data_IF_514867740330
#
_entry.id   IF_514867740330
#
_cell.length_a   1.000
_cell.length_b   1.000
_cell.length_c   1.000
_cell.angle_alpha   90.00
_cell.angle_beta   90.00
_cell.angle_gamma   90.00
#
_symmetry.space_group_name_H-M   'P 1'
#
loop_
_entity.id
_entity.type
_entity.pdbx_description
1 polymer ?
#
# COMPACT_ATOMS: atom_id res chain seq x y z
N UNK A 1 26.02 -20.17 7.65
CA UNK A 1 24.39 -20.66 6.58
C UNK A 1 22.90 -19.61 7.64
N UNK A 2 22.81 -19.00 7.03
CA UNK A 2 21.63 -18.02 8.07
C UNK A 2 21.31 -16.72 7.33
N UNK A 3 21.22 -17.40 5.86
CA UNK A 3 20.52 -16.13 4.84
C UNK A 3 19.33 -16.36 4.37
N UNK A 4 18.92 -17.22 4.34
CA UNK A 4 17.74 -17.58 3.71
C UNK A 4 16.55 -17.41 4.72
N UNK A 5 16.37 -17.71 5.93
CA UNK A 5 15.03 -17.11 6.71
C UNK A 5 14.91 -15.84 6.79
N UNK A 6 15.70 -14.72 6.80
CA UNK A 6 15.68 -13.42 6.84
C UNK A 6 14.80 -12.85 5.73
N UNK A 7 15.54 -13.43 4.43
CA UNK A 7 14.43 -13.09 3.11
C UNK A 7 12.91 -13.44 3.06
N UNK A 8 12.80 -14.36 3.75
CA UNK A 8 11.56 -15.02 3.50
C UNK A 8 10.55 -14.17 4.56
N UNK A 9 10.59 -13.85 5.85
CA UNK A 9 10.34 -12.93 6.48
C UNK A 9 9.81 -11.80 5.82
N UNK A 10 10.86 -10.88 5.37
CA UNK A 10 10.69 -9.66 4.70
C UNK A 10 9.72 -9.73 3.80
N UNK A 11 9.64 -11.09 2.61
CA UNK A 11 8.63 -11.00 1.67
C UNK A 11 7.02 -11.36 2.02
N UNK A 12 6.92 -12.15 3.57
CA UNK A 12 5.50 -12.21 4.15
C UNK A 12 5.38 -10.50 4.86
N UNK A 13 6.22 -9.96 4.91
CA UNK A 13 5.33 -8.59 5.50
C UNK A 13 4.92 -7.92 4.41
N UNK A 14 5.90 -8.00 3.45
CA UNK A 14 5.73 -6.96 1.87
C UNK A 14 3.96 -7.98 1.24
N UNK A 15 4.17 -9.11 1.66
CA UNK A 15 2.34 -9.60 1.35
C UNK A 15 1.18 -8.80 1.71
N UNK A 16 1.71 -9.14 3.37
CA UNK A 16 0.76 -8.93 4.31
C UNK A 16 0.32 -7.14 4.30
N UNK A 17 1.53 -6.24 4.39
CA UNK A 17 1.41 -4.89 3.49
C UNK A 17 0.47 -4.68 2.45
N UNK A 18 0.61 -5.75 1.37
CA UNK A 18 -0.18 -5.75 0.26
C UNK A 18 -1.43 -5.87 0.03
N UNK A 19 -2.02 -6.89 1.02
CA UNK A 19 -3.15 -7.60 1.44
C UNK A 19 -4.35 -6.28 2.15
N UNK A 20 -3.38 -5.95 3.18
CA UNK A 20 -3.95 -4.25 3.65
C UNK A 20 -4.12 -3.22 3.06
N UNK A 21 -3.01 -2.64 2.04
CA UNK A 21 -3.60 -1.92 1.24
C UNK A 21 -4.54 -2.08 0.28
N UNK A 22 -5.15 -3.61 -0.33
CA UNK A 22 -6.09 -3.64 -1.08
C UNK A 22 -7.16 -4.21 -0.20
N UNK A 23 -7.07 -4.38 0.53
CA UNK A 23 -8.75 -4.19 1.45
C UNK A 23 -8.97 -3.04 1.88
N UNK A 24 -8.33 -1.98 2.12
CA UNK A 24 -8.40 -0.19 2.53
C UNK A 24 -8.78 0.25 1.03
N UNK A 25 -8.23 -0.17 -0.42
CA UNK A 25 -8.62 0.49 -1.44
C UNK A 25 -10.41 -0.58 -1.77
N UNK A 26 -10.60 -1.35 -1.11
CA UNK A 26 -11.76 -1.60 -1.62
C UNK A 26 -13.10 -1.22 -0.50
N UNK A 27 -12.61 -1.34 1.03
CA UNK A 27 -13.42 -0.04 1.66
C UNK A 27 -13.64 0.79 1.47
N UNK A 28 -12.89 1.54 0.64
CA UNK A 28 -13.11 2.97 0.09
C UNK A 28 -14.06 3.04 -1.06
N UNK A 29 -14.36 1.78 -1.82
CA UNK A 29 -15.17 1.71 -2.56
C UNK A 29 -13.96 1.60 -4.17
N UNK A 30 -12.66 1.68 -3.76
CA UNK A 30 -12.09 2.00 -5.18
C UNK A 30 -11.45 0.02 -5.81
N UNK A 31 -11.11 0.09 -6.74
CA UNK A 31 -10.68 -1.15 -7.54
C UNK A 31 -9.39 -1.13 -7.10
N UNK A 32 -8.46 -2.56 -6.56
CA UNK A 32 -7.02 -2.50 -6.32
C UNK A 32 -6.04 -2.33 -7.64
N UNK A 33 -6.29 -1.84 -8.62
CA UNK A 33 -5.63 -1.26 -9.59
C UNK A 33 -4.37 -0.41 -9.49
N UNK A 34 -3.51 -0.15 -10.11
CA UNK A 34 -2.26 0.25 -10.03
C UNK A 34 -2.86 2.15 -10.46
N UNK A 35 -3.22 1.96 -11.19
CA UNK A 35 -4.11 3.29 -12.27
C UNK A 35 -4.81 4.07 -10.79
N UNK A 36 -5.40 3.03 -10.16
CA UNK A 36 -6.77 3.89 -9.74
C UNK A 36 -5.71 4.76 -8.19
N UNK A 37 -5.47 3.34 -7.54
CA UNK A 37 -4.69 3.63 -6.26
C UNK A 37 -3.55 5.25 -6.73
N UNK A 38 -2.83 5.53 -7.79
CA UNK A 38 -1.84 6.12 -8.33
C UNK A 38 -2.93 7.57 -8.11
N UNK A 39 -3.56 7.34 -8.59
CA UNK A 39 -4.57 8.53 -9.00
C UNK A 39 -5.01 9.23 -7.79
N UNK A 40 -5.79 8.38 -7.09
CA UNK A 40 -6.15 8.69 -5.36
C UNK A 40 -5.01 9.05 -4.84
N UNK A 41 -3.72 8.17 -4.92
CA UNK A 41 -2.45 8.77 -4.23
C UNK A 41 -2.18 10.36 -4.44
N UNK A 42 -2.17 10.51 -5.63
CA UNK A 42 -1.59 12.03 -6.28
C UNK A 42 -2.08 12.84 -5.67
N UNK A 43 -3.68 12.36 -5.85
CA UNK A 43 -3.89 13.62 -5.04
C UNK A 43 -4.56 13.95 -3.56
N UNK A 44 -3.92 13.12 -2.68
CA UNK A 44 -3.59 13.33 -1.60
C UNK A 44 -2.38 13.55 -0.86
N UNK A 45 -1.59 13.67 -1.75
CA UNK A 45 -0.13 13.59 -1.57
C UNK A 45 0.59 14.58 -2.16
N UNK A 46 0.98 15.62 -1.34
CA UNK A 46 1.74 17.06 -1.63
C UNK A 46 3.02 16.59 -2.09
N UNK A 47 3.76 15.42 -2.21
CA UNK A 47 4.94 15.34 -2.66
C UNK A 47 5.10 14.77 -3.84
N UNK A 48 6.70 14.15 -4.41
CA UNK A 48 6.54 13.30 -5.30
C UNK A 48 5.56 12.77 -5.76
N UNK A 49 5.28 12.87 -6.90
CA UNK A 49 4.03 11.67 -7.08
C UNK A 49 4.37 10.29 -8.04
N UNK A 50 3.46 9.53 -7.62
CA UNK A 50 3.77 8.02 -7.91
C UNK A 50 2.92 7.56 -9.09
N UNK A 51 4.35 6.90 -9.45
CA UNK A 51 4.12 6.68 -11.21
C UNK A 51 2.85 4.96 -11.27
N UNK A 52 1.80 4.86 -12.19
CA UNK A 52 0.67 3.50 -12.08
C UNK A 52 1.97 2.41 -11.62
N UNK A 53 3.09 1.90 -11.94
CA UNK A 53 3.97 1.16 -12.43
C UNK A 53 4.05 0.61 -10.32
N UNK A 54 4.24 2.02 -10.38
CA UNK A 54 4.86 1.39 -8.48
C UNK A 54 3.69 1.65 -8.14
N UNK A 55 2.31 2.09 -7.79
CA UNK A 55 1.44 1.86 -7.32
C UNK A 55 1.05 0.18 -7.46
N UNK A 56 1.28 -0.10 -8.78
CA UNK A 56 1.17 -1.67 -9.13
C UNK A 56 2.08 -2.80 -8.32
N UNK A 57 3.63 -2.12 -8.09
CA UNK A 57 4.45 -3.50 -7.43
C UNK A 57 4.12 -3.12 -5.74
N UNK A 58 3.34 -2.02 -4.73
CA UNK A 58 2.78 -2.12 -3.81
C UNK A 58 1.34 -2.84 -3.96
N UNK A 59 1.05 -3.17 -4.74
CA UNK A 59 -0.43 -4.12 -4.85
C UNK A 59 0.22 -5.58 -4.96
N UNK A 60 1.28 -5.95 -5.69
CA UNK A 60 1.62 -7.39 -5.39
C UNK A 60 2.49 -7.42 -4.70
N UNK A 61 2.92 -6.53 -3.45
CA UNK A 61 3.89 -6.73 -2.04
C UNK A 61 5.43 -7.05 -3.05
N UNK A 62 5.54 -6.48 -4.56
CA UNK A 62 6.95 -6.36 -4.23
C UNK A 62 7.95 -5.79 -4.13
N UNK A 63 6.87 -4.19 -4.08
CA UNK A 63 8.04 -3.37 -3.35
C UNK A 63 6.96 -2.48 -1.91
N UNK A 64 8.10 -1.91 -0.86
CA UNK A 64 7.46 -1.55 0.33
C UNK A 64 8.03 0.43 0.09
N UNK A 65 6.57 1.59 -0.13
CA UNK A 65 6.53 2.65 -0.39
C UNK A 65 7.70 3.11 0.98
N UNK A 66 8.45 4.17 0.93
CA UNK A 66 8.68 5.16 1.38
C UNK A 66 8.23 5.85 2.44
N UNK A 67 8.74 5.93 3.74
CA UNK A 67 8.04 6.38 5.19
C UNK A 67 6.79 7.29 4.86
N UNK A 68 7.34 7.92 3.80
CA UNK A 68 6.35 9.36 3.58
C UNK A 68 5.48 8.84 2.88
N UNK A 69 5.01 8.12 1.77
CA UNK A 69 3.99 7.41 0.98
C UNK A 69 3.13 6.29 1.97
N UNK A 70 4.15 6.02 3.06
CA UNK A 70 3.33 4.79 4.28
C UNK A 70 2.31 5.63 5.26
N UNK A 71 2.83 6.98 5.37
CA UNK A 71 1.83 7.68 6.13
C UNK A 71 0.97 8.19 5.45
N UNK A 72 1.04 8.80 3.99
CA UNK A 72 -0.23 9.28 3.67
C UNK A 72 -1.05 7.53 2.80
N UNK A 73 -0.61 6.14 2.70
CA UNK A 73 -1.29 5.50 2.54
C UNK A 73 -2.16 4.98 4.16
N UNK A 74 -1.32 5.14 5.06
CA UNK A 74 -2.03 4.51 6.39
C UNK A 74 -2.93 5.78 6.81
N UNK A 75 -2.80 6.96 6.39
CA UNK A 75 -4.08 8.19 6.44
C UNK A 75 -5.16 7.34 6.00
N UNK A 76 -5.32 7.18 4.61
CA UNK A 76 -6.31 6.63 3.85
C UNK A 76 -6.66 5.38 4.46
N UNK A 77 -5.88 4.66 5.58
CA UNK A 77 -6.47 3.35 6.32
C UNK A 77 -7.36 3.92 7.74
N UNK A 78 -6.69 4.87 8.12
CA UNK A 78 -6.77 5.45 9.70
C UNK A 78 -8.28 5.91 9.12
N UNK A 79 -8.78 6.99 7.98
CA UNK A 79 -9.95 7.55 8.07
C UNK A 79 -11.22 6.38 8.17
N UNK A 80 -11.05 5.50 7.66
CA UNK A 80 -12.56 4.15 7.92
C UNK A 80 -12.33 3.58 9.46
N UNK A 81 -11.23 3.54 10.58
CA UNK A 81 -11.41 2.69 11.91
C UNK A 81 -12.26 3.57 12.56
N UNK A 82 -13.14 4.61 12.29
CA UNK A 82 -14.23 5.18 12.99
C UNK A 82 -15.32 4.74 13.02
N UNK A 83 -16.02 3.64 12.47
CA UNK A 83 -16.94 3.01 12.34
C UNK A 83 -17.52 1.59 11.51
N UNK A 84 -17.47 1.09 12.78
CA UNK A 84 -18.16 -0.55 12.58
C UNK A 84 -17.46 -1.29 13.54
N UNK A 85 -18.58 -1.49 14.47
CA UNK A 85 -18.99 -2.76 15.30
C UNK A 85 -18.04 -2.95 16.52
#
# INVERSE_FOLDING_TARGET
>A
MKKDEKTQQDQRERQRFSERLKKSLIANGYAPRGNVLEREFNLRYYGTPITPHTAGKWLRGESIPRLDKLRTLALVECEFAGFGV
#
